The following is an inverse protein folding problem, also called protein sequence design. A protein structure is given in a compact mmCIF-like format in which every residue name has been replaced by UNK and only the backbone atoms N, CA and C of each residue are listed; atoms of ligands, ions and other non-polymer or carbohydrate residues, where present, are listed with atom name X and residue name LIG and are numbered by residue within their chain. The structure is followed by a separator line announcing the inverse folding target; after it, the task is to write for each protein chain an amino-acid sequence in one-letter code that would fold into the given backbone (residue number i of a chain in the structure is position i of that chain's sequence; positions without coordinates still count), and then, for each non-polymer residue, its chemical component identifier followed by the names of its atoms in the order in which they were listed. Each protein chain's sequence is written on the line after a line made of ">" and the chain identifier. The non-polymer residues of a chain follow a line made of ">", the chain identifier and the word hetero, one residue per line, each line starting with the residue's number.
data_IF_271845050998
#
_entry.id   IF_271845050998
#
_cell.length_a   1.000
_cell.length_b   1.000
_cell.length_c   1.000
_cell.angle_alpha   90.00
_cell.angle_beta   90.00
_cell.angle_gamma   90.00
#
_symmetry.space_group_name_H-M   'P 1'
#
loop_
_entity.id
_entity.type
_entity.pdbx_description
1 polymer ?
#
# COMPACT_ATOMS: atom_id res chain seq x y z
N UNK A 1 -56.84 20.37 38.04
CA UNK A 1 -56.30 20.13 36.49
C UNK A 1 -54.62 20.07 36.86
N UNK A 2 -54.37 18.66 37.12
CA UNK A 2 -52.85 18.02 36.83
C UNK A 2 -52.97 17.53 35.17
N UNK A 3 -52.40 18.28 34.52
CA UNK A 3 -51.91 17.78 33.32
C UNK A 3 -50.34 18.28 32.36
N UNK A 4 -49.72 18.93 33.04
CA UNK A 4 -48.11 19.48 32.53
C UNK A 4 -47.18 18.86 33.00
N UNK A 5 -47.35 18.19 34.03
CA UNK A 5 -45.93 16.99 34.23
C UNK A 5 -46.05 15.45 33.82
N UNK A 6 -47.21 15.09 33.02
CA UNK A 6 -47.28 13.99 32.36
C UNK A 6 -46.54 14.23 31.26
N UNK A 7 -46.75 15.24 30.26
CA UNK A 7 -46.17 15.20 28.80
C UNK A 7 -44.51 15.50 28.10
N UNK A 8 -44.35 16.16 29.36
CA UNK A 8 -42.78 16.10 29.51
C UNK A 8 -41.67 14.90 30.11
N UNK A 9 -42.76 14.75 31.10
CA UNK A 9 -42.77 12.63 31.29
C UNK A 9 -42.27 11.65 30.08
N UNK A 10 -43.39 12.18 29.32
CA UNK A 10 -43.45 11.23 27.89
C UNK A 10 -42.57 11.42 27.14
N UNK A 11 -42.03 12.61 26.32
CA UNK A 11 -41.22 12.97 25.84
C UNK A 11 -39.83 12.73 26.11
N UNK A 12 -39.20 12.47 27.82
CA UNK A 12 -38.17 12.42 28.04
C UNK A 12 -38.03 11.00 27.85
N UNK A 13 -38.83 10.05 28.67
CA UNK A 13 -39.36 8.49 28.37
C UNK A 13 -39.05 8.24 26.89
N UNK A 14 -39.73 8.45 26.37
CA UNK A 14 -39.52 8.26 24.59
C UNK A 14 -38.43 9.00 24.03
N UNK A 15 -37.37 9.49 24.07
CA UNK A 15 -36.05 9.76 24.26
C UNK A 15 -34.91 9.12 24.83
N UNK A 16 -35.20 8.43 26.13
CA UNK A 16 -34.55 7.65 26.43
C UNK A 16 -35.13 6.24 26.23
N UNK A 17 -35.95 5.86 25.75
CA UNK A 17 -36.58 4.50 25.60
C UNK A 17 -35.66 4.55 23.86
N UNK A 18 -35.95 5.13 22.88
CA UNK A 18 -35.20 4.93 22.24
C UNK A 18 -33.42 5.12 22.16
N UNK A 19 -33.13 5.53 22.70
CA UNK A 19 -31.67 5.40 23.39
C UNK A 19 -31.15 4.03 23.72
N UNK A 20 -32.00 3.56 24.42
CA UNK A 20 -31.99 2.01 24.90
C UNK A 20 -31.91 1.08 23.83
N UNK A 21 -33.09 1.16 23.03
CA UNK A 21 -32.76 0.54 21.84
C UNK A 21 -32.30 0.20 20.10
N UNK A 22 -31.64 1.75 19.94
CA UNK A 22 -30.61 2.41 19.19
C UNK A 22 -29.96 1.35 19.20
N UNK A 23 -29.69 0.62 18.00
CA UNK A 23 -29.13 -0.68 17.55
C UNK A 23 -27.33 0.00 16.86
N UNK A 24 -27.81 1.58 15.87
CA UNK A 24 -26.48 1.95 15.30
C UNK A 24 -26.21 3.08 15.88
N UNK A 25 -25.15 3.69 16.04
CA UNK A 25 -25.49 5.28 16.46
C UNK A 25 -24.04 5.56 15.23
N UNK A 26 -24.61 6.98 14.55
CA UNK A 26 -23.43 7.36 14.02
C UNK A 26 -23.29 8.72 13.94
N UNK A 27 -21.86 9.04 14.21
CA UNK A 27 -21.87 10.68 14.89
C UNK A 27 -20.95 11.84 13.54
N UNK A 28 -21.46 12.40 13.23
CA UNK A 28 -20.42 13.31 11.51
C UNK A 28 -20.63 14.49 12.02
N UNK A 29 -19.48 14.89 11.99
CA UNK A 29 -19.29 16.15 12.51
C UNK A 29 -18.67 17.13 13.43
N UNK A 30 -18.33 18.22 13.66
CA UNK A 30 -18.24 18.55 14.85
C UNK A 30 -19.26 18.66 16.47
N UNK A 31 -18.35 18.41 17.56
CA UNK A 31 -19.16 18.56 18.50
C UNK A 31 -18.62 18.52 19.76
N UNK A 32 -18.86 18.65 20.94
CA UNK A 32 -18.20 19.38 22.31
C UNK A 32 -17.81 18.15 22.67
N UNK A 33 -19.30 17.10 22.73
CA UNK A 33 -18.91 16.14 23.81
C UNK A 33 -20.22 14.86 23.19
N UNK A 34 -20.30 13.55 23.03
CA UNK A 34 -20.79 12.37 22.88
C UNK A 34 -21.83 12.66 23.83
N UNK A 35 -23.44 11.92 23.36
CA UNK A 35 -23.88 11.72 24.21
C UNK A 35 -23.66 10.56 25.02
N UNK A 36 -23.14 10.33 26.62
CA UNK A 36 -22.91 9.27 27.20
C UNK A 36 -23.23 7.81 26.90
N UNK A 37 -21.85 6.89 26.23
CA UNK A 37 -22.17 5.67 25.73
C UNK A 37 -23.47 4.79 26.64
N UNK A 38 -22.90 4.97 27.83
CA UNK A 38 -23.72 4.27 29.09
C UNK A 38 -25.59 3.86 28.61
N UNK A 39 -26.00 4.59 28.04
CA UNK A 39 -27.14 5.17 27.55
C UNK A 39 -27.88 3.87 26.42
N UNK A 40 -26.76 3.73 25.61
CA UNK A 40 -27.14 2.70 24.33
C UNK A 40 -26.92 1.18 24.58
N UNK A 41 -27.21 0.82 25.51
CA UNK A 41 -26.96 -1.06 26.15
C UNK A 41 -27.06 -1.85 24.77
N UNK A 42 -28.16 -1.50 23.48
CA UNK A 42 -28.35 -2.22 22.70
C UNK A 42 -27.31 -1.98 21.40
N UNK A 43 -26.89 -1.06 21.30
CA UNK A 43 -26.16 -1.21 20.26
C UNK A 43 -24.97 -2.01 19.56
N UNK A 44 -25.03 -2.15 18.49
CA UNK A 44 -24.12 -2.97 17.47
C UNK A 44 -23.32 -2.04 16.46
N UNK A 45 -23.64 -0.97 16.24
CA UNK A 45 -22.68 -0.07 15.13
C UNK A 45 -22.34 1.08 16.24
N UNK A 46 -21.29 1.78 16.40
CA UNK A 46 -20.80 2.78 16.84
C UNK A 46 -19.75 2.94 15.81
N UNK A 47 -19.93 4.64 15.25
CA UNK A 47 -19.44 4.85 14.05
C UNK A 47 -19.77 6.46 14.23
N UNK A 48 -18.07 6.70 14.70
CA UNK A 48 -17.89 8.36 14.92
C UNK A 48 -16.82 8.47 14.11
N UNK A 49 -17.08 9.83 13.32
CA UNK A 49 -16.29 10.30 12.24
C UNK A 49 -16.69 12.21 12.46
N UNK A 50 -14.78 12.76 12.36
CA UNK A 50 -14.44 13.53 13.13
C UNK A 50 -14.26 14.17 11.36
N UNK A 51 -15.77 15.12 11.37
CA UNK A 51 -15.59 15.93 10.07
C UNK A 51 -14.15 17.01 9.67
N UNK A 52 -14.20 16.95 8.17
CA UNK A 52 -13.20 17.70 8.18
C UNK A 52 -13.89 19.40 7.48
N UNK A 53 -14.23 20.41 8.73
CA UNK A 53 -14.28 21.41 8.01
C UNK A 53 -13.22 22.31 8.02
N UNK A 54 -13.47 23.43 7.18
CA UNK A 54 -12.41 24.13 6.60
C UNK A 54 -12.54 25.56 7.44
N UNK A 55 -12.62 25.55 7.99
CA UNK A 55 -12.86 27.11 8.88
C UNK A 55 -13.02 26.53 11.26
N UNK A 56 -12.77 25.24 11.08
CA UNK A 56 -12.94 25.46 12.60
C UNK A 56 -12.05 23.64 12.73
N UNK A 57 -11.04 24.04 13.23
CA UNK A 57 -10.67 22.63 13.84
C UNK A 57 -10.28 22.47 15.03
N UNK A 58 -11.75 22.18 15.37
CA UNK A 58 -12.27 21.40 16.95
C UNK A 58 -12.19 20.02 16.51
N UNK A 59 -10.99 19.73 16.98
CA UNK A 59 -11.04 17.87 17.24
C UNK A 59 -11.31 17.50 18.33
N UNK A 60 -12.28 16.91 18.58
CA UNK A 60 -13.06 16.54 19.79
C UNK A 60 -13.15 15.21 20.47
N UNK A 61 -13.00 14.21 19.67
CA UNK A 61 -13.14 13.14 20.10
C UNK A 61 -11.54 12.76 20.59
N UNK A 62 -11.58 12.69 22.22
CA UNK A 62 -10.37 12.12 23.21
C UNK A 62 -10.79 10.97 24.31
N UNK A 63 -10.01 9.99 24.88
CA UNK A 63 -10.07 9.02 25.42
C UNK A 63 -11.45 9.20 26.80
N UNK A 64 -11.53 10.10 26.89
CA UNK A 64 -12.86 10.75 27.97
C UNK A 64 -14.00 10.68 27.28
N UNK A 65 -13.86 11.19 26.18
CA UNK A 65 -15.55 11.07 25.83
C UNK A 65 -15.98 8.87 25.16
N UNK A 66 -14.98 8.52 24.72
CA UNK A 66 -15.26 7.17 25.04
C UNK A 66 -15.01 6.21 26.35
N UNK A 67 -15.01 6.94 27.25
CA UNK A 67 -15.06 6.46 28.74
C UNK A 67 -16.28 5.22 29.05
N UNK A 68 -16.17 4.19 29.40
CA UNK A 68 -17.13 3.71 29.35
C UNK A 68 -17.88 2.24 28.03
N UNK A 69 -16.99 2.87 27.11
CA UNK A 69 -17.15 1.81 25.87
C UNK A 69 -17.56 0.80 26.02
N UNK A 70 -16.45 -0.18 27.13
CA UNK A 70 -16.93 -1.22 27.53
C UNK A 70 -18.26 -1.70 28.19
N UNK A 71 -19.40 -0.54 28.26
CA UNK A 71 -21.00 -0.92 28.74
C UNK A 71 -21.72 -1.56 27.54
N UNK A 72 -20.85 -1.15 26.13
CA UNK A 72 -21.94 -1.21 24.99
C UNK A 72 -21.53 -3.22 24.29
N UNK A 73 -22.21 -4.02 25.63
CA UNK A 73 -22.01 -5.56 25.28
C UNK A 73 -22.56 -6.11 24.26
N UNK A 74 -23.34 -5.53 23.45
CA UNK A 74 -23.65 -6.18 22.05
C UNK A 74 -22.71 -5.48 20.88
N UNK A 75 -21.98 -4.78 20.85
CA UNK A 75 -21.30 -4.23 19.93
C UNK A 75 -20.60 -4.98 19.09
N UNK A 76 -20.69 -4.79 17.94
CA UNK A 76 -20.37 -5.54 17.10
C UNK A 76 -19.07 -4.71 15.93
N UNK A 77 -19.57 -3.89 15.62
CA UNK A 77 -18.99 -2.35 15.10
C UNK A 77 -18.16 -1.24 15.19
N UNK A 78 -17.01 -0.75 15.86
CA UNK A 78 -16.84 0.11 16.09
C UNK A 78 -15.70 1.09 15.31
N UNK A 79 -16.05 1.99 14.83
CA UNK A 79 -15.27 2.79 13.76
C UNK A 79 -14.86 4.45 14.50
N UNK A 80 -13.66 4.49 14.71
CA UNK A 80 -13.11 5.73 15.21
C UNK A 80 -12.76 6.29 14.27
N UNK A 81 -12.48 7.99 14.20
CA UNK A 81 -12.07 8.69 13.52
C UNK A 81 -11.50 9.69 14.23
N UNK A 82 -10.32 9.87 14.32
CA UNK A 82 -9.82 11.15 15.44
C UNK A 82 -8.51 12.02 15.14
N UNK A 83 -8.23 12.75 15.57
CA UNK A 83 -6.84 13.61 15.16
C UNK A 83 -6.30 13.42 16.77
N UNK A 84 -7.53 13.35 17.30
CA UNK A 84 -6.80 13.77 19.21
C UNK A 84 -6.77 12.25 20.37
N UNK A 85 -7.13 11.52 19.92
CA UNK A 85 -7.62 10.23 20.24
C UNK A 85 -5.88 9.89 20.22
N UNK A 86 -5.24 9.20 21.37
CA UNK A 86 -3.82 10.07 21.82
C UNK A 86 -3.82 7.79 22.31
N UNK A 87 -5.07 7.69 23.09
CA UNK A 87 -4.91 5.92 23.95
C UNK A 87 -6.62 5.62 23.85
N UNK A 88 -6.25 4.51 23.32
CA UNK A 88 -7.57 3.93 23.93
C UNK A 88 -8.20 3.69 25.12
N UNK A 89 -9.34 3.57 25.94
CA UNK A 89 -9.88 2.63 27.48
C UNK A 89 -9.39 1.41 27.40
N UNK A 90 -8.89 1.35 28.15
CA UNK A 90 -8.46 -0.73 28.45
C UNK A 90 -10.27 -1.07 28.44
N UNK A 91 -11.12 -0.56 28.48
CA UNK A 91 -12.81 -1.08 28.43
C UNK A 91 -13.24 -1.63 26.86
N UNK A 92 -11.94 -1.08 25.95
CA UNK A 92 -12.42 -1.72 24.86
C UNK A 92 -12.12 -3.46 24.77
N UNK A 93 -11.33 -3.67 25.64
CA UNK A 93 -11.78 -5.23 25.62
C UNK A 93 -12.67 -5.94 25.96
N UNK A 94 -13.41 -5.45 27.09
CA UNK A 94 -15.11 -5.90 27.47
C UNK A 94 -15.91 -5.84 26.34
N UNK A 95 -15.67 -5.45 25.54
CA UNK A 95 -16.44 -5.96 23.91
C UNK A 95 -16.26 -7.36 22.99
N UNK A 96 -16.75 -8.24 23.78
CA UNK A 96 -16.62 -9.61 23.89
C UNK A 96 -17.00 -9.83 22.24
N UNK A 97 -18.04 -9.16 21.96
CA UNK A 97 -18.98 -9.31 20.42
C UNK A 97 -18.41 -8.61 19.58
N UNK A 98 -17.19 -7.70 19.68
CA UNK A 98 -16.72 -6.88 18.42
C UNK A 98 -16.11 -8.49 17.50
N UNK A 99 -16.41 -7.73 16.34
CA UNK A 99 -16.44 -8.09 14.57
C UNK A 99 -15.22 -7.31 14.20
N UNK A 100 -15.78 -5.55 14.51
CA UNK A 100 -14.90 -4.90 13.53
C UNK A 100 -14.10 -4.34 14.23
N UNK A 101 -13.33 -3.82 13.96
CA UNK A 101 -12.24 -2.39 14.68
C UNK A 101 -12.13 -1.55 14.01
N UNK A 102 -12.00 -0.05 13.18
CA UNK A 102 -11.83 0.53 12.63
C UNK A 102 -11.19 1.53 13.25
N UNK A 103 -9.96 1.80 13.07
CA UNK A 103 -9.32 3.40 14.12
C UNK A 103 -8.05 3.34 12.64
N UNK A 104 -8.43 3.33 11.70
CA UNK A 104 -7.32 3.64 10.06
C UNK A 104 -7.26 5.40 10.19
N UNK A 105 -7.91 5.82 10.75
CA UNK A 105 -7.98 7.36 11.05
C UNK A 105 -7.53 8.09 11.76
N UNK A 106 -7.17 7.21 13.46
CA UNK A 106 -6.92 7.88 14.53
C UNK A 106 -5.20 8.03 14.25
N UNK A 107 -5.32 9.42 13.80
CA UNK A 107 -3.77 9.77 13.57
C UNK A 107 -2.74 9.96 14.67
N UNK A 108 -3.05 10.04 15.70
CA UNK A 108 -2.39 10.32 17.30
C UNK A 108 -2.95 9.28 18.14
N UNK A 109 -3.11 8.04 17.44
CA UNK A 109 -2.99 6.77 18.31
C UNK A 109 -1.52 6.07 18.27
N UNK A 110 -1.19 5.46 19.21
CA UNK A 110 0.39 5.37 19.38
C UNK A 110 0.14 3.86 19.67
N UNK A 111 -0.45 3.68 20.89
CA UNK A 111 -0.70 2.08 21.03
C UNK A 111 -1.98 1.71 21.02
N UNK A 112 -2.48 0.08 21.03
CA UNK A 112 -3.42 -0.42 21.55
C UNK A 112 -3.67 -1.19 22.96
N UNK A 113 -4.73 -1.19 23.49
CA UNK A 113 -4.60 -2.15 25.24
C UNK A 113 -4.60 -3.10 24.89
N UNK A 114 -3.90 -3.60 26.09
CA UNK A 114 -3.02 -4.73 26.27
C UNK A 114 -4.49 -5.87 26.50
N UNK A 115 -5.90 -5.32 26.58
CA UNK A 115 -7.23 -6.15 26.87
C UNK A 115 -7.53 -6.38 26.11
N UNK A 116 -7.50 -6.31 24.22
CA UNK A 116 -7.51 -6.24 23.04
C UNK A 116 -7.43 -7.97 23.22
N UNK A 117 -6.64 -8.69 23.37
CA UNK A 117 -6.66 -9.82 23.62
C UNK A 117 -7.84 -10.84 23.93
N UNK A 118 -8.70 -10.15 24.58
CA UNK A 118 -10.43 -10.81 25.14
C UNK A 118 -11.22 -10.77 23.79
N UNK A 119 -10.63 -10.17 22.67
CA UNK A 119 -11.50 -9.63 21.47
C UNK A 119 -11.78 -11.24 20.71
N UNK A 120 -11.95 -12.23 20.92
CA UNK A 120 -11.79 -13.45 20.29
C UNK A 120 -12.94 -13.29 19.93
N UNK A 121 -13.89 -12.54 18.78
CA UNK A 121 -14.91 -12.42 17.86
C UNK A 121 -14.53 -11.61 16.78
N UNK A 122 -13.46 -11.01 16.84
CA UNK A 122 -12.63 -9.94 16.39
C UNK A 122 -12.51 -10.35 14.90
N UNK A 123 -13.02 -10.01 13.59
CA UNK A 123 -12.38 -10.85 12.30
C UNK A 123 -11.51 -9.83 11.36
N UNK A 124 -12.24 -8.20 11.89
CA UNK A 124 -11.48 -7.27 10.72
C UNK A 124 -10.47 -6.30 12.32
N UNK A 125 -9.36 -6.24 12.22
CA UNK A 125 -8.58 -5.05 12.86
C UNK A 125 -7.84 -4.12 11.72
N UNK A 126 -8.45 -2.85 11.56
CA UNK A 126 -8.10 -2.11 10.57
C UNK A 126 -7.57 -1.12 11.63
N UNK A 127 -6.16 -0.56 11.28
CA UNK A 127 -5.23 0.24 12.04
C UNK A 127 -4.43 0.68 11.07
N UNK A 128 -4.01 2.06 11.58
CA UNK A 128 -2.64 2.61 10.42
C UNK A 128 -1.53 1.65 11.17
N UNK A 129 -0.56 2.05 9.90
CA UNK A 129 1.13 1.47 10.22
C UNK A 129 1.39 2.46 11.30
N UNK A 130 1.56 2.71 11.64
CA UNK A 130 2.86 3.64 13.05
C UNK A 130 1.71 3.40 14.05
N UNK A 131 0.53 2.22 14.58
CA UNK A 131 0.31 2.12 15.83
C UNK A 131 0.98 1.05 16.12
N UNK A 132 1.89 0.81 17.35
CA UNK A 132 2.13 -0.11 18.10
C UNK A 132 1.00 -1.26 18.50
N UNK A 133 1.76 -2.68 18.44
CA UNK A 133 0.48 -3.68 18.53
C UNK A 133 1.35 -4.73 19.77
N UNK A 134 0.83 -4.98 20.25
CA UNK A 134 1.07 -6.12 21.53
C UNK A 134 1.65 -7.84 21.30
N UNK A 135 2.28 -7.63 21.23
CA UNK A 135 3.03 -9.34 20.57
C UNK A 135 1.71 -10.54 20.89
N UNK A 136 1.50 -10.83 22.33
CA UNK A 136 0.34 -11.14 22.88
C UNK A 136 -1.21 -11.45 22.74
N UNK A 137 -1.66 -10.18 21.98
CA UNK A 137 -2.82 -10.09 21.76
C UNK A 137 -3.10 -10.09 20.42
N UNK A 138 -2.34 -11.05 19.35
CA UNK A 138 -3.00 -11.33 18.13
C UNK A 138 -3.24 -12.90 17.95
N UNK A 139 -2.71 -13.64 19.14
CA UNK A 139 -2.43 -15.11 19.07
C UNK A 139 -3.38 -15.95 19.42
N UNK A 140 -4.97 -15.04 20.53
CA UNK A 140 -5.64 -15.64 20.46
C UNK A 140 -7.03 -14.90 19.84
N UNK A 141 -6.79 -14.45 18.65
CA UNK A 141 -8.12 -14.00 18.12
C UNK A 141 -8.20 -14.81 16.60
N UNK A 142 -8.43 -16.10 17.03
CA UNK A 142 -8.49 -17.21 15.93
C UNK A 142 -9.55 -16.66 15.04
N UNK A 143 -10.25 -15.60 15.41
CA UNK A 143 -11.50 -15.24 14.33
C UNK A 143 -11.18 -14.30 13.49
N UNK A 144 -9.87 -13.65 13.27
CA UNK A 144 -9.37 -12.47 12.60
C UNK A 144 -9.07 -13.40 11.22
N UNK A 145 -9.88 -12.42 10.01
CA UNK A 145 -9.49 -12.15 8.80
C UNK A 145 -8.79 -11.58 8.15
N UNK A 146 -8.64 -9.94 8.73
CA UNK A 146 -7.97 -8.96 8.46
C UNK A 146 -7.50 -8.41 9.36
N UNK A 147 -5.98 -7.63 8.83
CA UNK A 147 -5.17 -7.19 9.51
C UNK A 147 -4.70 -6.22 8.60
N UNK A 148 -5.17 -4.81 8.27
CA UNK A 148 -4.70 -3.83 7.81
C UNK A 148 -3.49 -3.42 8.11
N UNK A 149 -2.66 -3.26 9.09
CA UNK A 149 -1.09 -2.48 8.80
C UNK A 149 -0.68 -3.40 10.18
N UNK A 150 0.54 -4.50 10.04
CA UNK A 150 1.27 -4.16 10.89
C UNK A 150 2.64 -3.77 10.96
N UNK A 151 3.12 -2.57 11.40
CA UNK A 151 4.41 -2.03 11.26
C UNK A 151 5.56 -2.35 12.68
N UNK A 152 4.51 -1.96 13.85
CA UNK A 152 5.56 -2.05 14.90
C UNK A 152 4.69 -2.75 16.23
N UNK A 153 5.75 -3.51 16.64
CA UNK A 153 5.38 -4.79 17.47
C UNK A 153 6.11 -4.53 18.74
N UNK A 154 6.01 -4.97 20.17
CA UNK A 154 6.81 -5.13 21.47
C UNK A 154 8.19 -6.01 21.55
N UNK A 155 7.50 -7.21 21.47
CA UNK A 155 8.54 -8.27 21.54
C UNK A 155 7.78 -8.90 19.96
N UNK A 156 9.19 -9.02 18.93
CA UNK A 156 8.95 -9.32 17.74
C UNK A 156 8.67 -11.16 17.69
N UNK A 157 9.90 -11.00 17.85
CA UNK A 157 10.23 -13.16 17.83
C UNK A 157 9.05 -13.58 18.40
N UNK A 158 7.89 -12.74 19.96
CA UNK A 158 6.97 -13.76 20.42
C UNK A 158 5.87 -13.65 19.34
N UNK A 159 5.53 -12.24 18.63
CA UNK A 159 4.91 -11.84 17.76
C UNK A 159 4.75 -12.61 16.47
N UNK A 160 6.12 -13.01 15.65
CA UNK A 160 6.09 -14.09 14.57
C UNK A 160 5.50 -15.42 15.23
N UNK A 161 5.54 -15.89 16.50
CA UNK A 161 5.38 -17.06 17.00
C UNK A 161 3.84 -16.84 16.83
N UNK A 162 3.35 -16.41 17.04
CA UNK A 162 1.38 -16.43 17.32
C UNK A 162 0.97 -16.01 16.29
N UNK A 163 1.74 -15.35 15.09
CA UNK A 163 1.16 -15.02 14.05
C UNK A 163 0.56 -16.38 13.07
N UNK A 164 1.89 -17.01 13.67
CA UNK A 164 1.55 -18.82 12.85
C UNK A 164 -0.02 -19.24 12.79
N UNK A 165 -1.02 -18.84 14.39
CA UNK A 165 -2.27 -19.44 14.81
C UNK A 165 -2.83 -18.74 13.95
N UNK A 166 -2.99 -18.12 13.42
CA UNK A 166 -4.45 -17.43 12.71
C UNK A 166 -4.91 -17.65 11.40
N UNK A 167 -5.36 -18.77 11.58
CA UNK A 167 -5.48 -19.80 10.30
C UNK A 167 -6.68 -18.98 9.80
N UNK A 168 -7.29 -18.31 9.97
CA UNK A 168 -8.65 -17.84 9.26
C UNK A 168 -8.08 -16.18 8.42
N UNK A 169 -7.02 -15.94 8.33
CA UNK A 169 -6.51 -14.60 7.73
C UNK A 169 -7.01 -14.45 6.70
N UNK A 170 -7.13 -14.11 6.19
CA UNK A 170 -7.51 -13.78 4.71
C UNK A 170 -6.33 -12.60 3.91
N UNK A 171 -6.26 -11.71 4.81
CA UNK A 171 -5.63 -10.54 4.27
C UNK A 171 -4.38 -9.71 5.53
N UNK A 172 -3.33 -9.62 4.91
CA UNK A 172 -2.42 -9.34 6.04
C UNK A 172 -1.38 -8.15 5.60
N UNK A 173 -1.28 -7.10 5.90
CA UNK A 173 -0.43 -5.95 5.60
C UNK A 173 0.51 -6.18 6.71
N UNK A 174 1.98 -6.26 6.25
CA UNK A 174 2.60 -6.53 7.64
C UNK A 174 4.22 -5.79 6.43
N UNK A 175 4.13 -4.65 6.60
CA UNK A 175 5.45 -4.09 5.49
C UNK A 175 7.00 -4.04 6.16
N UNK A 176 6.57 -4.48 8.06
CA UNK A 176 7.69 -5.09 8.86
C UNK A 176 8.92 -4.86 8.13
N UNK A 177 9.80 -3.28 8.49
CA UNK A 177 10.81 -3.03 7.93
C UNK A 177 12.00 -3.38 8.75
N UNK A 178 12.95 -3.96 8.13
CA UNK A 178 14.39 -4.07 8.88
C UNK A 178 14.75 -3.02 10.04
N UNK A 179 13.98 -1.33 9.97
CA UNK A 179 14.06 -0.76 10.86
C UNK A 179 13.31 -0.91 12.15
N UNK A 180 12.42 -2.14 12.22
CA UNK A 180 12.34 -2.63 13.93
C UNK A 180 13.48 -3.16 14.59
N UNK A 181 14.89 -3.06 13.67
CA UNK A 181 15.91 -3.86 13.81
C UNK A 181 17.10 -2.94 13.81
N UNK A 182 16.90 -1.63 14.15
CA UNK A 182 17.89 -0.84 14.62
C UNK A 182 19.07 -1.25 15.73
N UNK A 183 19.05 -2.19 15.69
CA UNK A 183 20.00 -3.37 17.35
C UNK A 183 21.17 -3.74 16.22
N UNK A 184 21.93 -3.02 15.97
CA UNK A 184 23.85 -3.43 16.62
C UNK A 184 23.88 -4.74 15.86
N UNK A 185 23.06 -5.46 16.23
CA UNK A 185 23.71 -7.22 15.91
C UNK A 185 22.98 -7.82 14.93
N UNK A 186 23.52 -7.96 13.78
CA UNK A 186 23.10 -8.44 12.50
C UNK A 186 22.22 -10.00 13.07
N UNK A 187 22.41 -10.71 14.15
CA UNK A 187 21.81 -12.03 14.22
C UNK A 187 20.52 -11.99 14.80
N UNK A 188 20.09 -11.06 15.37
CA UNK A 188 18.44 -11.19 15.72
C UNK A 188 17.51 -10.85 14.78
N UNK A 189 18.24 -10.02 14.19
CA UNK A 189 17.25 -9.80 12.88
C UNK A 189 17.07 -10.93 11.73
N UNK A 190 17.93 -11.71 11.94
CA UNK A 190 18.09 -13.09 10.87
C UNK A 190 17.02 -13.77 11.45
N UNK A 191 17.20 -14.20 12.89
CA UNK A 191 16.36 -15.21 13.65
C UNK A 191 15.13 -14.72 13.67
N UNK A 192 14.85 -13.23 13.19
CA UNK A 192 13.39 -12.95 13.57
C UNK A 192 12.35 -13.21 12.07
N UNK A 193 13.39 -12.65 11.03
CA UNK A 193 12.58 -12.83 10.21
C UNK A 193 12.78 -14.78 9.86
N UNK A 194 13.26 -15.57 10.12
CA UNK A 194 13.16 -16.69 9.79
C UNK A 194 11.43 -17.14 10.92
N UNK A 195 11.99 -16.84 12.02
CA UNK A 195 10.57 -17.67 12.27
C UNK A 195 9.14 -16.58 11.78
N UNK A 196 9.47 -15.60 11.77
CA UNK A 196 8.11 -14.93 10.84
C UNK A 196 7.75 -15.43 9.47
N UNK A 197 9.44 -16.12 8.45
CA UNK A 197 8.75 -16.35 7.21
C UNK A 197 7.76 -17.91 7.79
N UNK A 198 8.51 -18.83 8.22
CA UNK A 198 8.45 -19.89 8.74
C UNK A 198 6.18 -19.95 9.57
N UNK A 199 6.42 -18.58 10.38
CA UNK A 199 4.89 -18.51 10.49
C UNK A 199 4.03 -18.42 9.37
N UNK A 200 4.61 -17.42 8.67
CA UNK A 200 3.94 -16.86 7.08
C UNK A 200 3.38 -17.82 6.00
N UNK A 201 4.73 -18.64 5.87
CA UNK A 201 4.41 -20.16 5.39
C UNK A 201 3.60 -21.04 6.18
N UNK A 202 3.32 -21.14 7.31
CA UNK A 202 2.07 -21.67 7.64
C UNK A 202 0.76 -21.43 7.53
N UNK A 203 0.54 -19.75 7.86
CA UNK A 203 -0.60 -18.92 7.47
C UNK A 203 -0.90 -19.38 5.41
N UNK A 204 0.00 -19.26 4.84
CA UNK A 204 -0.04 -19.39 3.56
C UNK A 204 -0.90 -20.66 3.14
N UNK A 205 -0.77 -21.86 3.93
CA UNK A 205 -1.92 -23.28 3.54
C UNK A 205 -3.16 -22.97 3.72
N UNK A 206 -3.65 -22.09 4.63
CA UNK A 206 -4.78 -21.86 4.73
C UNK A 206 -5.40 -20.87 3.66
N UNK A 207 -6.27 -19.38 4.22
CA UNK A 207 -7.02 -18.60 3.57
C UNK A 207 -6.57 -17.60 3.12
N UNK A 208 -5.05 -17.49 3.12
CA UNK A 208 -4.31 -16.24 2.83
C UNK A 208 -4.23 -15.67 1.44
N UNK A 209 -4.95 -14.37 0.78
CA UNK A 209 -5.66 -13.94 -0.35
C UNK A 209 -4.49 -12.83 -0.23
N UNK A 210 -4.27 -11.84 0.79
CA UNK A 210 -3.51 -10.90 0.29
C UNK A 210 -2.41 -10.95 1.45
N UNK A 211 -1.33 -10.73 0.42
CA UNK A 211 0.00 -10.84 1.75
C UNK A 211 1.03 -9.38 1.38
N UNK A 212 1.29 -8.29 2.20
CA UNK A 212 2.15 -7.11 2.06
C UNK A 212 3.36 -7.05 2.74
N UNK A 213 4.47 -7.35 2.34
CA UNK A 213 5.64 -7.78 2.98
C UNK A 213 6.75 -6.77 2.70
N UNK A 214 7.59 -6.76 3.70
CA UNK A 214 8.97 -6.15 3.48
C UNK A 214 9.90 -6.85 2.08
N UNK A 215 10.86 -6.58 1.92
CA UNK A 215 12.04 -7.43 0.84
C UNK A 215 12.86 -8.03 1.20
N UNK A 216 13.39 -7.91 2.48
CA UNK A 216 14.13 -9.06 3.35
C UNK A 216 12.89 -10.35 3.46
N UNK A 217 12.05 -10.36 4.09
CA UNK A 217 10.77 -11.08 3.78
C UNK A 217 10.77 -11.97 2.83
N UNK A 218 10.68 -11.20 2.02
CA UNK A 218 9.74 -12.06 0.14
C UNK A 218 11.26 -12.66 -0.03
N UNK A 219 12.21 -12.10 -0.04
CA UNK A 219 13.34 -12.58 -0.54
C UNK A 219 13.46 -14.37 0.02
N UNK A 220 13.35 -14.17 1.65
CA UNK A 220 13.59 -15.26 2.02
C UNK A 220 12.64 -16.32 2.08
N UNK A 221 11.72 -16.02 2.18
CA UNK A 221 10.16 -16.56 1.83
C UNK A 221 10.07 -17.38 0.35
N UNK A 222 10.32 -16.31 -0.54
CA UNK A 222 10.55 -17.11 -1.51
C UNK A 222 11.55 -17.12 -2.16
N UNK A 223 12.69 -17.82 -2.10
CA UNK A 223 14.05 -18.21 -1.87
C UNK A 223 13.96 -19.36 -3.18
N UNK A 224 13.02 -20.66 -2.23
CA UNK A 224 13.02 -21.92 -2.75
C UNK A 224 11.43 -22.18 -3.48
N UNK A 225 11.52 -22.91 -4.27
CA UNK A 225 10.30 -23.31 -4.53
C UNK A 225 8.75 -23.37 -3.29
N UNK A 226 7.85 -22.53 -3.63
CA UNK A 226 6.73 -21.76 -2.34
C UNK A 226 5.77 -22.66 -2.85
N UNK A 227 5.37 -23.94 -2.43
CA UNK A 227 4.19 -24.38 -2.20
C UNK A 227 3.19 -24.19 -1.40
N UNK A 228 3.82 -23.19 -0.21
CA UNK A 228 2.48 -22.74 0.63
C UNK A 228 1.37 -21.84 0.34
N UNK A 229 1.45 -21.24 -0.70
CA UNK A 229 0.30 -20.38 -0.65
C UNK A 229 -0.85 -20.48 -2.21
N UNK A 230 -1.41 -21.48 -1.97
CA UNK A 230 -2.41 -21.92 -3.21
C UNK A 230 -3.66 -21.07 -3.34
N UNK A 231 -4.18 -20.02 -2.49
CA UNK A 231 -4.97 -19.51 -2.19
C UNK A 231 -4.29 -17.88 -2.25
N UNK A 232 -3.30 -17.89 -2.64
CA UNK A 232 -2.43 -15.84 -2.72
C UNK A 232 -3.10 -15.22 -4.48
N UNK A 233 -3.33 -14.21 -3.75
CA UNK A 233 -3.79 -13.40 -5.47
C UNK A 233 -3.30 -12.30 -5.46
N UNK A 234 -2.71 -11.46 -4.14
CA UNK A 234 -2.49 -10.38 -4.49
C UNK A 234 -0.97 -10.85 -3.16
N UNK A 235 -0.04 -10.01 -3.89
CA UNK A 235 1.18 -9.91 -3.36
C UNK A 235 2.14 -8.76 -3.37
N UNK A 236 2.41 -8.03 -2.32
CA UNK A 236 3.23 -6.75 -2.48
C UNK A 236 4.15 -6.92 -1.88
N UNK A 237 5.51 -6.71 -1.86
CA UNK A 237 6.69 -6.80 -1.56
C UNK A 237 7.04 -5.34 -2.00
N UNK A 238 7.49 -4.19 -0.59
CA UNK A 238 6.89 -3.28 -0.66
C UNK A 238 8.60 -2.40 -0.23
N UNK A 239 9.44 -3.17 -0.19
CA UNK A 239 11.01 -2.71 -0.03
C UNK A 239 11.65 -3.74 -1.18
N UNK A 240 12.97 -2.46 -1.25
CA UNK A 240 13.65 -3.37 -2.27
C UNK A 240 14.37 -4.50 -2.20
N UNK A 241 14.29 -5.42 -2.81
CA UNK A 241 15.16 -6.34 -3.24
C UNK A 241 15.86 -6.55 -3.87
N UNK A 242 17.07 -7.60 -4.18
CA UNK A 242 17.84 -7.81 -5.31
C UNK A 242 17.95 -8.36 -6.47
N UNK A 243 17.02 -9.24 -6.36
CA UNK A 243 15.94 -9.99 -7.68
C UNK A 243 15.45 -10.71 -7.53
N UNK A 244 14.48 -11.01 -8.59
CA UNK A 244 13.50 -11.61 -8.18
C UNK A 244 12.89 -13.05 -7.86
N UNK A 245 12.68 -13.52 -6.47
CA UNK A 245 12.99 -14.93 -6.17
C UNK A 245 12.94 -16.23 -6.87
N UNK A 246 13.37 -17.32 -7.02
CA UNK A 246 13.07 -17.96 -8.21
C UNK A 246 11.94 -19.05 -7.96
N UNK A 247 11.11 -19.09 -6.78
CA UNK A 247 10.39 -19.92 -6.01
C UNK A 247 9.07 -18.62 -6.16
N UNK A 248 9.17 -17.89 -6.55
CA UNK A 248 7.61 -17.54 -7.20
C UNK A 248 7.38 -17.92 -8.23
N UNK A 249 8.06 -17.91 -8.85
CA UNK A 249 7.68 -19.21 -10.46
C UNK A 249 6.40 -19.82 -9.80
N UNK A 250 6.26 -20.98 -8.79
CA UNK A 250 5.64 -21.58 -7.97
C UNK A 250 3.76 -21.15 -8.19
N UNK A 251 4.16 -19.65 -7.85
CA UNK A 251 3.01 -18.67 -7.27
C UNK A 251 1.66 -18.95 -8.56
N UNK A 252 1.43 -19.48 -9.19
CA UNK A 252 0.23 -19.84 -10.13
C UNK A 252 -1.28 -19.03 -10.48
N UNK A 253 -1.64 -18.20 -8.63
CA UNK A 253 -2.95 -18.20 -8.35
C UNK A 253 -3.29 -16.23 -8.38
N UNK A 254 -1.61 -15.56 -8.26
CA UNK A 254 -1.62 -14.22 -8.22
C UNK A 254 -1.94 -13.85 -9.41
N UNK A 255 -2.99 -12.81 -8.85
CA UNK A 255 -3.46 -12.08 -9.82
C UNK A 255 -2.85 -10.67 -10.12
N UNK A 256 -2.48 -10.10 -9.07
CA UNK A 256 -2.17 -8.49 -8.65
C UNK A 256 -0.36 -9.10 -7.78
N UNK A 257 0.05 -8.58 -8.91
CA UNK A 257 2.15 -8.29 -8.08
C UNK A 257 2.72 -7.13 -8.29
N UNK A 258 2.78 -6.50 -6.72
CA UNK A 258 3.88 -5.18 -6.64
C UNK A 258 5.21 -5.78 -6.25
N UNK A 259 5.80 -5.38 -7.09
CA UNK A 259 7.55 -5.44 -6.70
C UNK A 259 8.53 -4.33 -6.85
N UNK A 260 9.36 -4.18 -6.00
CA UNK A 260 10.41 -3.69 -6.37
C UNK A 260 11.63 -4.43 -6.79
N UNK A 261 12.61 -4.13 -6.90
CA UNK A 261 13.76 -4.58 -7.63
C UNK A 261 14.71 -4.10 -8.17
N UNK A 262 16.32 -4.55 -7.64
CA UNK A 262 17.21 -3.53 -7.60
C UNK A 262 18.36 -4.20 -8.95
N UNK A 263 18.18 -5.65 -9.31
CA UNK A 263 19.15 -6.04 -10.37
C UNK A 263 17.43 -7.00 -10.71
N UNK A 264 17.30 -6.77 -12.32
CA UNK A 264 16.39 -7.28 -12.87
C UNK A 264 16.78 -7.99 -14.82
N UNK A 265 17.21 -8.96 -14.89
CA UNK A 265 17.32 -9.69 -16.60
C UNK A 265 16.63 -9.90 -17.35
N UNK A 266 17.15 -11.07 -18.23
CA UNK A 266 15.85 -11.73 -19.01
C UNK A 266 15.42 -13.09 -18.37
N UNK A 267 16.04 -13.84 -17.53
CA UNK A 267 15.60 -14.83 -16.46
C UNK A 267 14.44 -14.13 -15.79
N UNK A 268 14.67 -13.16 -15.26
CA UNK A 268 13.30 -12.40 -13.87
C UNK A 268 12.33 -12.37 -14.39
N UNK A 269 12.57 -11.67 -15.99
CA UNK A 269 11.32 -11.18 -16.79
C UNK A 269 10.35 -12.64 -17.41
N UNK A 270 11.55 -13.34 -18.04
CA UNK A 270 10.48 -14.91 -17.74
C UNK A 270 9.95 -15.49 -17.26
N UNK A 271 10.63 -15.49 -15.44
CA UNK A 271 9.74 -16.01 -14.84
C UNK A 271 8.59 -15.34 -14.44
N UNK A 272 8.20 -13.70 -14.81
CA UNK A 272 7.08 -13.31 -14.21
C UNK A 272 6.35 -13.58 -15.85
N UNK A 273 7.03 -13.54 -16.40
CA UNK A 273 5.87 -13.85 -17.80
C UNK A 273 4.92 -15.34 -17.79
N UNK A 274 5.99 -16.47 -16.77
CA UNK A 274 5.61 -18.04 -16.89
C UNK A 274 4.66 -17.57 -15.68
N UNK A 275 4.17 -16.48 -15.01
CA UNK A 275 2.77 -16.76 -13.73
C UNK A 275 1.25 -16.52 -14.77
N UNK A 276 0.52 -17.41 -14.86
CA UNK A 276 -0.56 -17.97 -15.60
C UNK A 276 -1.76 -17.05 -15.54
N UNK A 277 -1.71 -16.31 -14.10
CA UNK A 277 -2.61 -15.94 -13.72
C UNK A 277 -2.56 -14.38 -13.66
N UNK A 278 -2.05 -13.78 -13.85
CA UNK A 278 -1.22 -12.50 -13.53
C UNK A 278 -2.30 -11.35 -14.28
N UNK A 279 -3.11 -9.89 -13.51
CA UNK A 279 -3.60 -9.78 -14.63
C UNK A 279 -3.24 -8.20 -13.94
N UNK A 280 -2.35 -7.95 -13.63
CA UNK A 280 -2.65 -6.24 -12.69
C UNK A 280 -0.39 -6.77 -11.96
N UNK A 281 0.82 -6.15 -13.02
CA UNK A 281 1.93 -5.85 -12.51
C UNK A 281 2.23 -4.48 -12.19
N UNK A 282 2.93 -4.04 -10.93
CA UNK A 282 3.57 -3.06 -10.38
C UNK A 282 4.92 -3.31 -10.54
N UNK A 283 5.94 -3.10 -11.09
CA UNK A 283 7.50 -3.24 -11.37
C UNK A 283 8.16 -2.28 -11.44
N UNK A 284 8.83 -1.93 -10.05
CA UNK A 284 9.70 -0.23 -9.58
C UNK A 284 10.98 -1.57 -9.70
N UNK A 285 11.98 -0.69 -11.16
CA UNK A 285 13.46 -0.60 -10.80
C UNK A 285 14.51 0.35 -10.10
N UNK A 286 15.30 -0.12 -9.23
CA UNK A 286 16.23 0.40 -8.86
C UNK A 286 17.78 -0.02 -9.27
N UNK A 287 18.24 0.51 -10.65
CA UNK A 287 19.45 -0.18 -11.26
C UNK A 287 20.50 0.51 -10.07
N UNK A 288 22.01 -0.25 -10.49
CA UNK A 288 23.16 0.03 -10.29
C UNK A 288 23.82 1.00 -11.64
N UNK A 289 24.65 2.28 -11.72
CA UNK A 289 25.25 2.71 -12.68
C UNK A 289 25.62 1.58 -13.27
N UNK A 290 25.72 1.29 -14.70
CA UNK A 290 26.35 0.51 -15.64
C UNK A 290 26.19 -0.48 -16.45
N UNK A 291 24.63 -1.35 -16.05
CA UNK A 291 23.80 -2.34 -16.95
C UNK A 291 22.93 -1.68 -17.56
N UNK A 292 23.41 -1.89 -18.94
CA UNK A 292 22.17 -1.37 -19.76
C UNK A 292 21.99 -2.52 -20.85
N UNK A 293 20.74 -3.23 -20.56
CA UNK A 293 20.09 -4.37 -21.51
C UNK A 293 18.82 -3.60 -21.66
N UNK A 294 17.65 -3.96 -22.74
CA UNK A 294 16.66 -3.19 -23.11
C UNK A 294 15.89 -5.23 -23.11
N UNK A 295 14.59 -4.91 -22.35
CA UNK A 295 14.12 -5.60 -21.99
C UNK A 295 12.86 -6.03 -22.86
N UNK A 296 12.40 -7.40 -23.79
CA UNK A 296 11.70 -7.18 -24.63
C UNK A 296 10.42 -7.79 -24.47
N UNK A 297 9.24 -7.73 -24.07
CA UNK A 297 8.40 -8.72 -23.97
C UNK A 297 7.92 -9.18 -25.50
N UNK A 298 7.87 -10.30 -25.81
CA UNK A 298 7.00 -10.77 -27.17
C UNK A 298 5.46 -11.40 -26.78
N UNK A 299 5.05 -12.02 -27.47
CA UNK A 299 4.36 -12.89 -27.51
C UNK A 299 3.96 -14.18 -26.54
N UNK A 300 5.13 -14.17 -26.04
CA UNK A 300 4.79 -15.62 -25.30
C UNK A 300 4.78 -15.87 -23.96
N UNK A 301 4.74 -14.55 -23.64
CA UNK A 301 4.42 -14.15 -22.24
C UNK A 301 3.21 -13.18 -22.15
N UNK A 302 2.72 -12.94 -20.40
CA UNK A 302 1.89 -11.92 -19.85
C UNK A 302 0.27 -12.49 -20.72
N UNK A 303 -0.12 -13.26 -21.00
CA UNK A 303 -1.48 -13.59 -21.81
C UNK A 303 -2.64 -12.63 -21.22
N UNK A 304 -2.73 -12.73 -19.92
CA UNK A 304 -3.74 -12.31 -19.65
C UNK A 304 -3.76 -10.47 -18.25
N UNK A 305 -2.89 -10.53 -18.79
CA UNK A 305 -2.16 -8.80 -18.24
C UNK A 305 -2.74 -7.67 -18.93
N UNK A 306 -3.64 -6.91 -17.45
CA UNK A 306 -4.73 -5.89 -18.09
C UNK A 306 -3.91 -4.23 -17.69
N UNK A 307 -3.05 -4.57 -16.66
CA UNK A 307 -2.82 -3.15 -16.03
C UNK A 307 -1.34 -3.44 -16.13
N UNK A 308 -0.20 -2.73 -16.70
CA UNK A 308 1.31 -3.22 -16.36
C UNK A 308 1.84 -1.38 -16.06
N UNK A 309 2.12 -1.41 -14.75
CA UNK A 309 2.91 -0.20 -14.54
C UNK A 309 4.18 -0.67 -14.08
N UNK A 310 5.21 0.17 -15.36
CA UNK A 310 6.68 -0.03 -15.14
C UNK A 310 7.40 1.01 -14.92
N UNK A 311 8.23 1.57 -13.67
CA UNK A 311 8.79 2.67 -13.01
C UNK A 311 10.35 2.15 -12.99
N UNK A 312 11.36 2.90 -13.65
CA UNK A 312 12.58 3.22 -13.41
C UNK A 312 12.67 4.44 -12.45
N UNK A 313 13.35 3.83 -11.26
CA UNK A 313 13.38 4.89 -9.82
C UNK A 313 14.97 5.18 -10.16
N UNK A 314 15.99 4.76 -10.43
CA UNK A 314 17.42 5.44 -10.18
C UNK A 314 18.30 5.04 -11.31
N UNK A 315 19.23 5.80 -12.08
CA UNK A 315 20.20 5.89 -12.59
C UNK A 315 19.72 5.14 -14.02
N UNK A 316 21.00 4.82 -14.89
CA UNK A 316 20.84 4.36 -16.43
C UNK A 316 20.39 3.31 -16.77
N UNK A 317 19.14 2.65 -16.51
CA UNK A 317 19.14 1.23 -16.68
C UNK A 317 17.99 1.01 -17.80
N UNK A 318 17.62 -0.66 -17.44
CA UNK A 318 17.04 -1.43 -18.55
C UNK A 318 15.74 -0.68 -19.17
N UNK A 319 15.33 -0.17 -20.40
CA UNK A 319 14.34 0.06 -21.15
C UNK A 319 13.48 -0.85 -21.47
N UNK A 320 12.38 -0.89 -21.60
CA UNK A 320 11.29 -2.03 -21.59
C UNK A 320 10.59 -1.84 -23.22
N UNK A 321 10.63 -3.04 -24.37
CA UNK A 321 10.38 -2.70 -25.40
C UNK A 321 9.10 -3.83 -25.74
N UNK A 322 7.91 -3.30 -26.49
CA UNK A 322 7.11 -4.54 -26.55
C UNK A 322 7.25 -4.97 -28.04
N UNK A 323 7.59 -6.25 -28.49
CA UNK A 323 7.36 -6.53 -29.88
C UNK A 323 5.73 -7.07 -30.23
N UNK A 324 5.54 -6.86 -31.86
CA UNK A 324 4.40 -7.36 -32.34
C UNK A 324 3.87 -8.55 -31.65
N UNK A 325 2.17 -8.15 -31.04
CA UNK A 325 1.91 -9.34 -30.48
C UNK A 325 1.60 -9.71 -28.68
N UNK A 326 2.51 -8.59 -28.05
CA UNK A 326 3.16 -8.62 -27.01
C UNK A 326 1.45 -8.26 -26.20
N UNK A 327 1.29 -8.67 -25.03
CA UNK A 327 0.32 -8.16 -23.87
C UNK A 327 -1.07 -7.90 -24.55
N UNK A 328 -1.51 -8.93 -25.50
CA UNK A 328 -2.82 -9.31 -26.00
C UNK A 328 -4.06 -8.72 -25.16
N UNK A 329 -4.18 -9.21 -23.90
CA UNK A 329 -5.14 -8.19 -22.88
C UNK A 329 -4.75 -7.11 -22.30
N UNK A 330 -3.76 -6.07 -22.49
CA UNK A 330 -3.49 -4.94 -22.24
C UNK A 330 -4.33 -3.68 -22.07
N UNK A 331 -4.68 -3.29 -21.10
CA UNK A 331 -5.71 -1.71 -21.02
C UNK A 331 -5.36 -0.85 -20.63
N UNK A 332 -4.20 -0.95 -19.43
CA UNK A 332 -3.60 0.37 -18.63
C UNK A 332 -1.86 -0.42 -19.09
N UNK A 333 -1.74 0.93 -19.10
CA UNK A 333 0.02 1.37 -19.45
C UNK A 333 0.14 2.08 -18.49
N UNK A 334 1.02 2.41 -17.41
CA UNK A 334 2.18 3.47 -17.25
C UNK A 334 3.08 3.08 -16.91
N UNK A 335 3.90 4.65 -17.74
CA UNK A 335 5.66 4.45 -17.49
C UNK A 335 6.12 5.12 -17.15
N UNK A 336 7.00 5.48 -16.13
CA UNK A 336 7.83 6.17 -15.64
C UNK A 336 9.31 6.03 -15.87
N UNK A 337 10.23 6.88 -15.88
CA UNK A 337 11.45 6.69 -16.46
C UNK A 337 11.93 8.30 -16.20
N UNK A 338 13.20 8.38 -16.40
CA UNK A 338 14.34 9.36 -16.35
C UNK A 338 14.37 9.84 -17.76
N UNK A 339 14.10 11.18 -18.27
CA UNK A 339 14.29 11.38 -20.24
C UNK A 339 15.84 11.10 -20.54
N UNK A 340 17.09 11.23 -19.35
CA UNK A 340 18.37 11.21 -19.60
C UNK A 340 18.44 9.72 -19.98
N UNK A 341 17.35 8.69 -19.18
CA UNK A 341 17.97 7.00 -19.52
C UNK A 341 17.46 6.45 -20.65
N UNK A 342 16.53 7.45 -21.02
CA UNK A 342 15.61 6.61 -22.20
C UNK A 342 16.34 7.57 -23.56
N UNK A 343 17.53 8.73 -23.81
CA UNK A 343 18.04 9.05 -24.58
C UNK A 343 19.53 8.53 -25.05
N UNK A 344 19.78 8.12 -24.06
CA UNK A 344 21.36 7.83 -23.88
C UNK A 344 21.63 6.71 -24.70
N UNK A 345 23.13 6.76 -25.66
CA UNK A 345 23.41 6.42 -27.10
C UNK A 345 23.44 5.04 -27.32
N UNK A 346 22.59 3.82 -26.36
CA UNK A 346 22.45 2.79 -26.13
C UNK A 346 21.12 2.28 -26.28
N UNK A 347 20.18 3.01 -25.95
CA UNK A 347 18.83 2.80 -26.33
C UNK A 347 18.75 3.26 -28.08
N UNK A 348 18.02 2.15 -28.83
CA UNK A 348 17.41 2.27 -30.54
C UNK A 348 16.40 3.90 -30.31
N UNK A 349 16.56 4.46 -29.59
CA UNK A 349 15.56 5.55 -29.91
C UNK A 349 14.43 5.15 -28.66
N UNK A 350 13.72 5.85 -28.29
CA UNK A 350 12.56 6.11 -27.80
C UNK A 350 11.55 5.01 -28.50
N UNK A 351 11.52 3.96 -29.16
CA UNK A 351 10.82 3.16 -30.17
C UNK A 351 10.77 1.66 -28.97
N UNK A 352 9.53 1.87 -28.37
CA UNK A 352 9.00 1.12 -27.18
C UNK A 352 7.98 0.36 -27.51
N UNK A 353 7.62 0.32 -28.98
CA UNK A 353 6.79 -0.11 -29.83
C UNK A 353 5.55 -0.32 -28.56
N UNK A 354 5.07 0.59 -28.70
CA UNK A 354 3.59 0.79 -27.95
C UNK A 354 2.65 1.02 -29.08
N UNK A 355 3.02 1.24 -30.21
CA UNK A 355 2.19 0.96 -31.31
C UNK A 355 1.97 -0.65 -31.38
N UNK A 356 2.39 -1.35 -31.34
CA UNK A 356 1.84 -2.92 -31.09
C UNK A 356 1.18 -3.45 -30.02
N UNK A 357 0.71 -2.82 -29.21
CA UNK A 357 -0.48 -2.71 -28.12
C UNK A 357 -1.29 -2.73 -28.14
N UNK A 358 -1.92 -3.66 -29.32
CA UNK A 358 -3.58 -3.57 -29.93
C UNK A 358 -4.69 -3.77 -28.77
N UNK A 359 -4.43 -3.85 -27.78
CA UNK A 359 -5.73 -4.13 -26.80
C UNK A 359 -5.47 -2.69 -25.83
N UNK A 360 -4.60 -1.57 -25.98
CA UNK A 360 -4.30 -0.43 -25.50
C UNK A 360 -5.49 0.55 -25.68
N UNK A 361 -6.10 0.82 -23.65
CA UNK A 361 -6.77 2.05 -23.58
C UNK A 361 -6.34 3.29 -23.05
N UNK A 362 -5.79 2.90 -22.02
CA UNK A 362 -5.21 3.80 -21.34
C UNK A 362 -3.73 3.64 -21.51
N UNK A 363 -2.84 5.12 -21.75
CA UNK A 363 -1.38 5.17 -21.97
C UNK A 363 -1.19 6.24 -20.78
N UNK A 364 -0.17 6.41 -19.87
CA UNK A 364 0.48 7.06 -19.21
C UNK A 364 2.00 7.18 -19.07
N UNK A 365 1.77 8.54 -19.04
CA UNK A 365 3.52 8.72 -19.47
C UNK A 365 4.23 9.18 -18.01
N UNK A 366 5.36 9.49 -17.31
CA UNK A 366 5.36 9.91 -16.48
C UNK A 366 7.07 10.19 -16.89
N UNK A 367 7.64 11.44 -17.28
CA UNK A 367 9.41 11.23 -17.63
C UNK A 367 9.82 12.40 -16.87
N UNK A 368 10.50 12.28 -15.99
CA UNK A 368 11.46 12.75 -14.93
C UNK A 368 12.23 13.43 -15.93
N UNK A 369 12.10 15.06 -16.12
CA UNK A 369 13.62 15.82 -16.70
C UNK A 369 14.80 15.93 -15.84
N UNK A 370 15.33 15.78 -14.50
CA UNK A 370 15.95 16.00 -13.41
C UNK A 370 17.34 15.73 -14.52
N UNK A 371 18.09 16.68 -14.78
CA UNK A 371 19.48 16.21 -15.15
C UNK A 371 19.26 15.55 -16.57
N UNK A 372 18.31 16.68 -17.12
CA UNK A 372 17.92 16.13 -18.93
C UNK A 372 18.27 17.54 -19.74
N UNK A 373 18.59 17.41 -20.72
CA UNK A 373 18.70 18.64 -21.77
C UNK A 373 17.19 18.78 -22.58
N UNK A 374 17.20 19.89 -22.55
CA UNK A 374 15.63 20.20 -23.55
C UNK A 374 15.61 19.24 -24.82
N UNK A 375 16.65 18.85 -25.47
CA UNK A 375 16.57 18.36 -26.66
C UNK A 375 16.63 16.59 -26.50
N UNK A 376 17.07 15.94 -25.17
CA UNK A 376 16.43 14.59 -24.70
C UNK A 376 15.02 14.75 -24.55
N UNK A 377 14.90 15.72 -23.76
CA UNK A 377 12.96 15.47 -23.48
C UNK A 377 12.10 15.64 -24.55
N UNK A 378 12.46 16.47 -25.49
CA UNK A 378 11.60 16.80 -26.77
C UNK A 378 11.68 15.69 -27.57
N UNK A 379 13.00 14.74 -27.64
CA UNK A 379 12.94 13.56 -27.96
C UNK A 379 12.40 12.08 -28.02
N UNK A 380 12.26 12.01 -26.35
CA UNK A 380 11.29 11.59 -25.63
C UNK A 380 9.51 11.37 -26.08
N UNK A 381 9.24 12.84 -25.84
CA UNK A 381 8.13 12.84 -26.34
C UNK A 381 7.77 12.68 -27.58
N UNK A 382 8.43 12.91 -28.80
CA UNK A 382 8.16 13.25 -30.14
C UNK A 382 8.19 11.43 -30.39
N UNK A 383 9.08 10.71 -29.87
CA UNK A 383 8.67 9.25 -29.98
C UNK A 383 7.60 8.67 -29.51
N UNK A 384 7.37 9.08 -28.30
CA UNK A 384 5.80 8.60 -27.64
C UNK A 384 4.66 9.20 -28.74
N UNK A 385 4.77 10.53 -29.20
CA UNK A 385 3.79 10.88 -29.79
C UNK A 385 3.91 9.80 -31.69
N UNK A 386 4.85 9.97 -32.01
CA UNK A 386 5.05 8.98 -33.16
C UNK A 386 4.25 7.47 -32.89
N UNK A 387 4.48 7.09 -31.72
CA UNK A 387 3.70 5.68 -30.85
C UNK A 387 2.72 5.98 -31.20
N UNK A 388 1.77 7.12 -30.40
CA UNK A 388 0.32 7.27 -30.52
C UNK A 388 -0.43 7.06 -31.97
N UNK A 389 0.47 8.22 -32.68
CA UNK A 389 -0.02 8.54 -33.98
C UNK A 389 0.17 7.27 -34.85
N UNK A 390 0.72 6.08 -34.61
CA UNK A 390 1.25 4.73 -34.90
C UNK A 390 0.03 3.93 -34.95
N UNK A 391 -0.84 4.34 -33.66
CA UNK A 391 -1.51 3.20 -32.62
C UNK A 391 -2.97 2.59 -33.46
N UNK A 392 -2.65 1.40 -33.69
CA UNK A 392 -4.13 1.13 -34.06
C UNK A 392 -5.67 1.51 -33.98
N UNK A 393 -5.57 1.57 -32.42
CA UNK A 393 -6.31 2.49 -31.88
C UNK A 393 -6.65 3.98 -31.22
N UNK A 394 -5.65 4.55 -32.08
CA UNK A 394 -5.49 6.08 -31.86
C UNK A 394 -6.85 7.38 -31.78
N UNK A 395 -7.85 6.41 -32.19
CA UNK A 395 -9.07 7.73 -32.26
C UNK A 395 -9.84 7.24 -30.48
N UNK A 396 -9.24 6.12 -30.17
CA UNK A 396 -10.12 5.50 -28.52
C UNK A 396 -9.26 5.81 -27.66
N UNK A 397 -7.75 5.62 -28.08
CA UNK A 397 -6.37 5.67 -26.91
C UNK A 397 -6.27 7.04 -26.02
N UNK A 398 -6.51 6.83 -24.88
CA UNK A 398 -6.66 8.07 -23.59
C UNK A 398 -5.06 7.99 -23.40
N UNK A 399 -4.18 8.98 -24.03
CA UNK A 399 -2.96 9.25 -23.57
C UNK A 399 -2.79 10.36 -22.54
N UNK A 400 -2.33 10.15 -21.67
CA UNK A 400 -1.92 11.59 -20.57
C UNK A 400 -0.18 11.23 -20.31
N UNK A 401 0.79 12.12 -21.10
CA UNK A 401 1.85 12.24 -20.91
C UNK A 401 2.36 13.66 -19.82
N UNK A 402 2.77 13.42 -19.21
CA UNK A 402 3.10 14.20 -17.85
C UNK A 402 5.15 14.18 -17.93
N UNK A 403 5.35 15.46 -17.65
CA UNK A 403 6.81 15.83 -17.10
C UNK A 403 6.54 16.13 -15.83
N UNK A 404 7.95 15.71 -15.06
CA UNK A 404 8.11 15.76 -13.67
C UNK A 404 9.71 16.75 -13.51
N UNK A 405 9.81 17.60 -12.63
CA UNK A 405 10.83 18.28 -12.18
C UNK A 405 11.13 19.06 -13.69
N UNK A 406 10.40 19.69 -14.55
CA UNK A 406 10.46 20.76 -15.74
C UNK A 406 11.57 21.94 -15.64
N UNK A 407 11.30 22.19 -13.89
CA UNK A 407 12.41 23.46 -13.42
C UNK A 407 14.26 23.18 -14.04
N UNK A 408 14.16 21.62 -13.33
CA UNK A 408 15.96 21.25 -13.80
C UNK A 408 16.38 20.75 -15.20
N UNK A 409 15.79 21.17 -16.25
CA UNK A 409 15.90 21.02 -17.57
C UNK A 409 16.92 21.88 -18.15
N UNK A 410 18.07 21.21 -18.51
CA UNK A 410 19.36 21.89 -18.95
C UNK A 410 18.73 22.30 -20.59
N UNK A 411 19.39 23.51 -20.81
CA UNK A 411 19.21 24.11 -22.36
C UNK A 411 20.52 23.11 -23.23
N UNK A 412 21.90 22.40 -22.99
CA UNK A 412 22.42 21.79 -23.28
C UNK A 412 23.50 20.84 -22.97
N UNK A 413 24.30 19.94 -23.28
CA UNK A 413 25.45 19.48 -22.36
C UNK A 413 26.20 20.59 -22.21
N UNK A 414 26.82 21.28 -22.41
CA UNK A 414 27.97 22.64 -21.75
C UNK A 414 26.78 23.14 -20.60
N UNK A 415 26.10 24.07 -20.41
CA UNK A 415 25.42 23.88 -19.75
C UNK A 415 25.10 22.69 -18.11
N UNK A 416 24.59 21.54 -18.82
CA UNK A 416 24.91 20.72 -17.62
C UNK A 416 26.07 20.12 -16.62
N UNK A 417 27.27 20.12 -17.75
CA UNK A 417 28.59 19.88 -17.63
C UNK A 417 29.44 21.10 -17.09
N UNK A 418 28.99 22.01 -16.83
CA UNK A 418 29.52 23.19 -15.97
C UNK A 418 29.26 22.99 -15.05
N UNK A 419 27.70 22.87 -14.70
CA UNK A 419 26.92 22.36 -13.38
C UNK A 419 27.90 21.70 -12.37
N UNK A 420 28.14 20.26 -13.14
CA UNK A 420 28.45 19.26 -12.66
C UNK A 420 29.95 18.93 -12.72
N UNK A 421 30.51 20.37 -12.74
CA UNK A 421 31.99 20.74 -12.27
C UNK A 421 32.06 21.42 -11.05
N UNK A 422 31.60 22.36 -10.87
CA UNK A 422 31.12 23.25 -9.76
C UNK A 422 30.68 22.73 -8.57
N UNK A 423 29.91 21.14 -8.85
CA UNK A 423 29.79 19.98 -7.68
C UNK A 423 31.10 19.58 -7.29
N UNK A 424 31.62 19.36 -7.63
CA UNK A 424 33.33 18.76 -6.92
C UNK A 424 33.64 19.41 -5.80
N UNK A 425 33.32 20.34 -4.94
CA UNK A 425 33.67 21.05 -4.02
C UNK A 425 32.58 21.14 -2.83
N UNK A 426 31.02 20.60 -2.68
CA UNK A 426 30.20 20.32 -1.63
C UNK A 426 29.72 19.22 -1.76
N UNK A 427 30.24 18.41 -0.68
CA UNK A 427 29.75 17.09 -0.51
C UNK A 427 28.20 17.59 0.90
N UNK A 428 27.27 17.58 0.42
CA UNK A 428 25.78 16.83 1.34
C UNK A 428 24.58 17.31 0.89
N UNK A 429 24.28 18.00 -0.21
CA UNK A 429 22.65 19.08 -0.13
C UNK A 429 22.36 17.46 -1.01
N UNK A 430 22.80 16.93 -1.99
CA UNK A 430 22.01 16.55 -3.02
C UNK A 430 20.83 15.10 -2.54
N UNK A 431 21.72 14.66 -1.01
CA UNK A 431 21.27 13.20 -0.53
C UNK A 431 19.73 13.80 -0.12
N UNK A 432 19.67 14.92 0.76
CA UNK A 432 18.67 15.51 1.63
C UNK A 432 17.27 15.53 0.57
N UNK A 433 17.50 16.22 -0.88
CA UNK A 433 16.61 16.46 -1.77
C UNK A 433 15.71 15.64 -2.34
N UNK A 434 16.77 14.53 -2.67
CA UNK A 434 16.72 12.89 -3.19
C UNK A 434 16.04 12.32 -2.09
N UNK A 435 16.12 12.76 -0.62
CA UNK A 435 14.98 12.20 0.17
C UNK A 435 13.87 12.68 0.36
N UNK A 436 13.62 13.76 0.62
CA UNK A 436 12.41 14.66 0.74
C UNK A 436 11.50 14.10 -0.47
N UNK A 437 11.88 14.25 -1.73
CA UNK A 437 11.07 13.63 -3.01
C UNK A 437 10.82 12.25 -2.53
N UNK A 438 11.49 11.30 -1.79
CA UNK A 438 11.62 10.20 -2.07
C UNK A 438 9.72 9.51 -0.86
N UNK A 439 10.06 10.47 0.49
CA UNK A 439 8.83 10.60 1.46
C UNK A 439 7.52 11.13 1.01
N UNK A 440 7.73 12.27 -0.38
CA UNK A 440 6.53 12.54 -0.49
C UNK A 440 5.63 11.53 -1.71
N UNK A 441 6.32 11.15 -2.54
CA UNK A 441 6.42 10.50 -3.41
C UNK A 441 5.62 8.83 -2.72
N UNK A 442 6.41 8.84 -2.22
CA UNK A 442 6.32 7.46 -1.16
C UNK A 442 4.47 7.40 -0.13
N UNK A 443 3.98 8.88 -0.10
CA UNK A 443 2.64 9.37 0.31
C UNK A 443 1.74 9.46 -0.75
N UNK A 444 2.70 10.01 -2.23
CA UNK A 444 1.65 9.54 -2.94
C UNK A 444 1.02 8.90 -4.13
N UNK A 445 1.82 7.31 -4.12
CA UNK A 445 1.35 6.09 -4.56
C UNK A 445 -0.22 6.06 -3.92
N UNK A 446 0.50 6.60 -2.31
CA UNK A 446 -1.62 6.31 -2.00
C UNK A 446 -2.53 7.39 -2.65
N UNK A 447 -2.32 8.79 -3.25
CA UNK A 447 -2.90 9.57 -4.00
C UNK A 447 -3.28 8.49 -5.45
N UNK A 448 -2.64 7.69 -5.88
CA UNK A 448 -3.36 7.01 -7.16
C UNK A 448 -4.38 6.14 -6.34
N UNK A 449 -4.20 5.74 -4.95
CA UNK A 449 -5.46 4.63 -4.21
C UNK A 449 -6.85 5.34 -4.34
N UNK A 450 -6.88 6.94 -4.74
CA UNK A 450 -8.47 7.25 -4.64
C UNK A 450 -9.20 7.25 -6.41
N UNK A 451 -8.35 6.88 -7.43
CA UNK A 451 -9.31 6.47 -8.29
C UNK A 451 -10.24 5.57 -7.87
N UNK A 452 -11.64 5.84 -7.93
CA UNK A 452 -12.59 4.60 -7.98
C UNK A 452 -12.24 3.33 -9.16
N UNK A 453 -11.81 2.70 -8.81
CA UNK A 453 -11.59 1.42 -9.77
C UNK A 453 -13.31 0.76 -10.05
N UNK A 454 -13.60 0.99 -11.06
CA UNK A 454 -15.25 0.67 -11.43
C UNK A 454 -15.37 -0.87 -10.96
N UNK A 455 -16.54 -0.80 -10.32
CA UNK A 455 -16.98 -2.34 -9.93
C UNK A 455 -17.31 -3.53 -11.23
N UNK A 456 -16.69 -4.00 -11.08
CA UNK A 456 -17.10 -5.31 -11.47
C UNK A 456 -16.97 -6.53 -10.71
#
# INVERSE_FOLDING_TARGET
>A
MHSNGQQHKVAIHATARSKLHARSLHVFGEFKQITPLVNFLSLRVLDIREGYSSNSCCFWLEKNQIKNIGSLSQLRYLRLDSSKLTELPEEVGMLRYLETLDLRHCNSLTVLPSTMVRLRKLVHLLVRQRLMLHSDMLGRMHALEVVSAVSNVDIPMKFAEELGNLTNLRKIHMPCSVALLQAKNGGYAEAFVEILVSSLNELGKYNLKYLRISGSVGENMFRDTCCAFPHLQDLEICTLIERIPKGMASLNNIVRLLIKVRLFDEEDLHLLMGMPSLTHLELTLYHRIGVRKKHTIGSNGFKLLKVLHYEIALSPGTGISFAPGALPALRWLHLSWTARDVMSRHCDGANLGIEHLSGLAQLHVETNCRCATVGEVQAVEASIEKAIALHPNRCTLQAHVRRECAHYIYKDDKERNMESDEDTTGDSDEQEDQVTWREKRLSNSAILRVCKWPDE
#
